data_IF_760901232771
#
_entry.id   IF_760901232771
#
_cell.length_a   1.000
_cell.length_b   1.000
_cell.length_c   1.000
_cell.angle_alpha   90.00
_cell.angle_beta   90.00
_cell.angle_gamma   90.00
#
_symmetry.space_group_name_H-M   'P 1'
#
loop_
_entity.id
_entity.type
_entity.pdbx_description
1 polymer ?
#
# COMPACT_ATOMS: atom_id res chain seq x y z
N UNK A 1 -15.49 30.34 -5.70
CA UNK A 1 -14.84 29.77 -4.26
C UNK A 1 -14.45 31.07 -3.94
N UNK A 2 -13.42 31.46 -4.51
CA UNK A 2 -12.68 32.63 -3.51
C UNK A 2 -12.80 33.83 -3.66
N UNK A 3 -13.70 34.59 -4.69
CA UNK A 3 -14.40 35.71 -4.62
C UNK A 3 -15.42 35.42 -3.21
N UNK A 4 -15.96 34.30 -3.28
CA UNK A 4 -17.44 34.53 -1.82
C UNK A 4 -16.43 34.21 -0.76
N UNK A 5 -15.56 33.61 -0.54
CA UNK A 5 -15.14 33.38 0.77
C UNK A 5 -13.79 34.23 1.17
N UNK A 6 -13.45 34.87 0.11
CA UNK A 6 -12.38 36.17 0.49
C UNK A 6 -13.59 37.27 1.10
N UNK A 7 -14.48 37.83 0.60
CA UNK A 7 -15.20 38.56 0.99
C UNK A 7 -15.77 38.19 2.33
N UNK A 8 -15.75 37.05 2.84
CA UNK A 8 -15.92 37.18 4.48
C UNK A 8 -14.80 37.38 5.35
N UNK A 9 -13.55 37.30 4.72
CA UNK A 9 -12.41 37.94 5.30
C UNK A 9 -11.53 38.74 5.21
N UNK A 10 -12.47 39.66 3.76
CA UNK A 10 -12.32 41.37 3.90
C UNK A 10 -11.02 40.91 2.61
N UNK A 11 -10.99 39.73 2.09
CA UNK A 11 -10.12 39.40 1.47
C UNK A 11 -10.25 39.72 -0.62
N UNK A 12 -9.46 40.09 -1.41
CA UNK A 12 -9.90 40.21 -2.66
C UNK A 12 -9.59 38.78 -3.39
N UNK A 13 -10.18 38.18 -4.11
CA UNK A 13 -10.03 37.09 -4.31
C UNK A 13 -8.78 36.39 -4.87
N UNK A 14 -7.68 36.86 -4.94
CA UNK A 14 -5.91 36.75 -5.53
C UNK A 14 -5.35 36.52 -4.19
N UNK A 15 -5.55 37.86 -3.13
CA UNK A 15 -5.39 37.71 -1.95
C UNK A 15 -5.64 36.41 -1.10
N UNK A 16 -6.46 36.23 -1.17
CA UNK A 16 -7.31 34.70 -0.70
C UNK A 16 -6.32 33.63 -0.74
N UNK A 17 -6.64 33.66 -2.18
CA UNK A 17 -6.46 32.28 -3.08
C UNK A 17 -4.81 32.28 -2.62
N UNK A 18 -3.95 33.16 -2.86
CA UNK A 18 -2.62 33.18 -1.97
C UNK A 18 -2.42 32.50 -0.78
N UNK A 19 -3.10 33.28 -0.04
CA UNK A 19 -3.31 32.86 1.75
C UNK A 19 -3.50 31.01 1.72
N UNK A 20 -4.44 30.70 1.04
CA UNK A 20 -4.46 29.31 1.30
C UNK A 20 -3.51 28.32 -0.01
N UNK A 21 -3.29 29.13 -1.02
CA UNK A 21 -2.37 28.18 -0.90
C UNK A 21 -0.58 27.92 -0.36
N UNK A 22 -0.59 29.09 0.45
CA UNK A 22 0.86 29.06 1.25
C UNK A 22 0.77 28.33 2.00
N UNK A 23 -0.86 28.15 2.94
CA UNK A 23 -1.63 27.38 3.86
C UNK A 23 -1.49 25.83 3.50
N UNK A 24 -1.59 25.40 2.42
CA UNK A 24 -1.83 24.46 2.33
C UNK A 24 -0.15 23.60 1.85
N UNK A 25 0.66 24.73 1.49
CA UNK A 25 2.14 24.35 1.40
C UNK A 25 2.73 24.18 2.39
N UNK A 26 2.29 25.34 3.30
CA UNK A 26 3.29 25.12 5.49
C UNK A 26 2.66 23.73 5.82
N UNK A 27 1.17 23.23 4.95
CA UNK A 27 1.06 21.81 5.77
C UNK A 27 1.46 20.51 5.13
N UNK A 28 1.63 20.60 3.69
CA UNK A 28 2.67 19.73 3.07
C UNK A 28 4.36 19.97 3.76
N UNK A 29 5.06 20.68 3.89
CA UNK A 29 5.79 21.18 4.51
C UNK A 29 6.39 20.19 6.20
N UNK A 30 5.12 20.68 6.64
CA UNK A 30 4.87 20.19 8.21
C UNK A 30 4.58 18.60 8.16
N UNK A 31 4.05 17.95 7.26
CA UNK A 31 3.74 16.37 6.86
C UNK A 31 4.84 15.90 6.45
N UNK A 32 5.52 16.32 5.62
CA UNK A 32 6.77 15.74 5.57
C UNK A 32 8.08 15.99 6.72
N UNK A 33 8.22 17.13 7.81
CA UNK A 33 8.48 17.17 8.71
C UNK A 33 8.57 16.02 9.44
N UNK A 34 6.98 16.33 10.16
CA UNK A 34 6.40 15.14 10.83
C UNK A 34 6.62 13.52 10.33
N UNK A 35 7.01 13.30 9.31
CA UNK A 35 7.52 11.39 8.54
C UNK A 35 8.59 11.64 9.14
N UNK A 36 9.56 12.02 8.84
CA UNK A 36 11.17 12.12 8.92
C UNK A 36 11.65 12.43 10.57
N UNK A 37 11.48 13.74 11.29
CA UNK A 37 11.29 13.93 12.47
C UNK A 37 10.55 13.16 13.58
N UNK A 38 10.23 11.72 13.45
CA UNK A 38 9.32 11.06 14.43
C UNK A 38 9.17 11.45 15.78
N UNK A 39 10.07 11.82 16.60
CA UNK A 39 10.49 12.21 17.71
C UNK A 39 9.77 13.94 18.32
N UNK A 40 9.29 14.58 16.99
CA UNK A 40 9.08 15.97 17.15
C UNK A 40 7.42 15.91 17.10
N UNK A 41 6.99 16.46 18.58
CA UNK A 41 5.36 16.83 18.39
C UNK A 41 5.60 17.70 17.39
N UNK A 42 3.50 17.51 16.66
CA UNK A 42 3.75 18.85 15.44
C UNK A 42 3.74 19.91 15.51
N UNK A 43 3.06 20.31 16.98
CA UNK A 43 3.14 21.51 17.50
C UNK A 43 4.60 22.33 17.29
N UNK A 44 5.42 22.00 17.44
CA UNK A 44 6.58 22.31 17.60
C UNK A 44 7.71 22.25 16.57
N UNK A 45 6.96 21.57 15.66
CA UNK A 45 7.65 20.96 13.83
C UNK A 45 6.79 22.77 13.46
N UNK A 46 5.80 23.04 13.74
CA UNK A 46 4.61 24.02 13.29
C UNK A 46 5.34 25.42 13.85
N UNK A 47 5.61 25.76 14.75
CA UNK A 47 5.99 26.93 15.63
C UNK A 47 7.93 26.96 14.93
N UNK A 48 8.42 26.14 14.53
CA UNK A 48 9.91 26.51 13.39
C UNK A 48 9.19 26.63 12.34
N UNK A 49 8.38 26.07 11.46
CA UNK A 49 8.01 26.10 10.42
C UNK A 49 7.05 28.18 10.30
N UNK A 50 6.60 28.38 11.58
CA UNK A 50 6.46 30.18 10.97
C UNK A 50 7.57 30.70 11.06
N UNK A 51 8.77 30.25 11.53
CA UNK A 51 10.13 31.15 11.33
C UNK A 51 10.64 30.67 9.73
N UNK A 52 10.50 30.62 8.90
CA UNK A 52 10.77 30.67 7.81
C UNK A 52 11.84 31.56 7.39
N UNK A 53 11.63 32.24 7.37
CA UNK A 53 12.39 33.76 7.29
C UNK A 53 14.16 33.69 7.90
N UNK A 54 14.41 32.34 8.94
CA UNK A 54 15.38 32.75 10.08
C UNK A 54 15.86 30.65 9.40
N UNK A 55 14.94 30.27 9.58
CA UNK A 55 15.58 28.24 9.38
C UNK A 55 14.53 28.22 8.36
N UNK A 56 15.02 27.10 7.78
CA UNK A 56 14.60 26.11 6.34
C UNK A 56 15.31 24.89 6.71
N UNK A 57 13.99 23.77 6.78
CA UNK A 57 14.79 22.37 6.70
C UNK A 57 15.29 21.66 5.54
N UNK A 58 16.17 21.35 5.59
CA UNK A 58 16.87 20.58 4.48
C UNK A 58 16.36 19.14 4.67
N UNK A 59 15.80 18.76 3.22
CA UNK A 59 15.42 17.13 3.16
C UNK A 59 16.37 16.88 2.11
N UNK A 60 17.23 15.86 2.38
CA UNK A 60 17.99 15.16 1.77
C UNK A 60 17.73 14.64 1.03
N UNK A 61 16.06 13.86 0.66
CA UNK A 61 15.83 12.95 -0.06
C UNK A 61 14.94 13.49 -0.98
N UNK A 62 14.61 13.19 -2.31
CA UNK A 62 13.75 13.85 -3.55
C UNK A 62 12.38 13.92 -2.94
N UNK A 63 11.25 15.25 -2.59
CA UNK A 63 10.29 15.28 -3.04
C UNK A 63 9.61 15.34 -4.27
N UNK A 64 8.66 13.59 -4.35
CA UNK A 64 8.31 13.56 -6.17
C UNK A 64 6.62 14.08 -5.48
N UNK A 65 6.20 15.07 -6.50
CA UNK A 65 4.84 15.32 -6.10
C UNK A 65 3.84 14.63 -6.67
N UNK A 66 2.37 14.61 -6.10
CA UNK A 66 1.68 13.74 -7.43
C UNK A 66 0.30 14.12 -7.30
N UNK A 67 -0.35 14.18 -8.25
CA UNK A 67 -2.27 14.75 -8.00
C UNK A 67 -1.97 16.10 -8.39
N UNK A 68 -3.15 16.20 -8.86
CA UNK A 68 -3.37 17.52 -9.28
C UNK A 68 -3.94 18.55 -8.04
N UNK A 69 -3.76 19.95 -7.43
CA UNK A 69 -3.00 20.68 -8.42
C UNK A 69 -1.51 20.84 -7.63
N UNK A 70 -0.80 19.66 -7.42
CA UNK A 70 0.34 20.19 -6.80
C UNK A 70 1.66 20.47 -7.42
N UNK A 71 1.41 21.12 -8.56
CA UNK A 71 2.24 21.99 -9.61
C UNK A 71 2.47 23.48 -8.97
N UNK A 72 0.77 23.64 -8.53
CA UNK A 72 0.26 25.01 -8.02
C UNK A 72 1.02 25.21 -6.70
N UNK A 73 1.32 24.32 -5.69
CA UNK A 73 1.96 24.81 -4.29
C UNK A 73 3.57 24.77 -4.39
N UNK A 74 4.14 24.27 -5.47
CA UNK A 74 5.84 24.25 -5.41
C UNK A 74 5.95 25.03 -4.91
N UNK A 75 6.14 26.32 -5.19
CA UNK A 75 6.77 27.64 -5.42
C UNK A 75 6.86 27.90 -3.51
N UNK A 76 5.14 27.98 -3.55
CA UNK A 76 4.85 28.19 -1.76
C UNK A 76 6.23 26.82 -0.99
N UNK A 77 5.87 25.78 -1.23
CA UNK A 77 6.90 25.04 -0.89
C UNK A 77 8.13 24.97 -0.62
N UNK A 78 8.72 25.48 -1.52
CA UNK A 78 10.38 25.96 -1.54
C UNK A 78 10.19 27.15 -0.53
N UNK A 79 9.42 27.99 0.28
CA UNK A 79 9.40 28.48 1.12
C UNK A 79 9.71 28.04 2.43
N UNK A 80 9.44 27.01 2.38
CA UNK A 80 9.22 26.36 3.85
C UNK A 80 10.12 25.52 3.75
N UNK A 81 10.61 24.90 2.96
CA UNK A 81 11.89 23.38 2.80
C UNK A 81 12.69 23.20 1.95
N UNK A 82 14.03 22.95 2.30
CA UNK A 82 14.74 22.98 1.12
C UNK A 82 15.08 21.48 0.64
N UNK A 83 14.57 20.89 -0.71
CA UNK A 83 14.62 19.66 -1.19
C UNK A 83 14.53 20.10 -2.40
N UNK A 84 15.30 18.48 -2.99
CA UNK A 84 15.15 18.32 -4.36
C UNK A 84 13.42 17.87 -4.35
N UNK A 85 12.40 18.98 -5.24
CA UNK A 85 11.30 18.94 -4.78
C UNK A 85 10.82 18.80 -6.55
N UNK A 86 10.50 17.32 -7.43
CA UNK A 86 10.18 17.14 -8.69
C UNK A 86 8.44 17.06 -8.48
N UNK A 87 7.98 16.86 -9.97
CA UNK A 87 6.92 17.33 -10.48
C UNK A 87 6.75 16.55 -11.62
N UNK A 88 6.25 15.12 -11.61
CA UNK A 88 6.33 14.61 -12.82
C UNK A 88 5.43 15.03 -14.07
N UNK A 89 5.51 14.69 -15.18
CA UNK A 89 4.88 14.68 -16.46
C UNK A 89 3.61 14.15 -16.03
N UNK A 90 3.37 13.16 -16.01
CA UNK A 90 1.88 12.49 -15.62
C UNK A 90 1.44 12.37 -13.91
N UNK A 91 2.02 14.14 -13.27
CA UNK A 91 1.41 14.43 -11.54
C UNK A 91 0.29 13.88 -11.51
N UNK A 92 -1.09 14.44 -12.60
CA UNK A 92 -2.22 14.76 -12.12
C UNK A 92 -2.83 13.33 -12.23
N UNK A 93 -2.20 12.17 -12.85
CA UNK A 93 -2.58 10.65 -13.03
C UNK A 93 -1.94 9.83 -11.98
N UNK A 94 -1.23 10.49 -11.05
CA UNK A 94 -0.14 9.65 -10.83
C UNK A 94 -0.05 8.24 -9.70
N UNK A 95 -1.21 8.65 -9.18
CA UNK A 95 -2.03 7.12 -8.66
C UNK A 95 -2.82 6.06 -9.60
N UNK A 96 -3.36 6.74 -10.48
CA UNK A 96 -3.86 5.70 -11.64
C UNK A 96 -2.16 4.85 -12.29
N UNK A 97 -1.72 5.58 -12.51
CA UNK A 97 -0.11 5.32 -13.23
C UNK A 97 0.47 3.92 -12.07
N UNK A 98 0.30 4.57 -10.53
CA UNK A 98 0.55 3.78 -9.78
C UNK A 98 0.40 2.29 -10.01
N UNK A 99 -1.11 2.34 -9.71
CA UNK A 99 -2.32 1.11 -10.64
C UNK A 99 -1.83 0.50 -11.33
N UNK A 100 -1.74 0.75 -12.27
CA UNK A 100 -1.17 0.44 -13.49
C UNK A 100 0.26 -0.30 -13.71
N UNK A 101 1.43 0.48 -12.82
CA UNK A 101 2.58 0.04 -12.49
C UNK A 101 2.64 -0.66 -11.90
N UNK A 102 1.90 -1.53 -10.98
CA UNK A 102 2.21 -1.79 -9.80
C UNK A 102 2.52 -3.75 -9.93
N UNK A 103 2.91 -4.44 -9.51
CA UNK A 103 2.90 -5.75 -9.29
C UNK A 103 1.34 -6.47 -9.01
N UNK A 104 1.03 -7.36 -10.05
CA UNK A 104 -0.42 -8.38 -9.94
C UNK A 104 0.10 -8.99 -8.69
N UNK A 105 -0.88 -8.98 -7.21
CA UNK A 105 -0.72 -9.81 -6.02
C UNK A 105 -1.79 -10.53 -5.96
N UNK A 106 -1.35 -11.77 -5.90
CA UNK A 106 -2.50 -12.86 -5.50
C UNK A 106 -2.09 -13.20 -4.06
N UNK A 107 -3.26 -13.14 -3.40
CA UNK A 107 -3.36 -14.29 -1.91
C UNK A 107 -4.10 -14.80 -1.90
N UNK A 108 -4.26 -16.42 -1.34
CA UNK A 108 -4.79 -17.33 -1.02
C UNK A 108 -5.02 -17.60 0.17
N UNK A 109 -5.79 -18.15 0.77
CA UNK A 109 -5.81 -19.12 2.16
C UNK A 109 -6.15 -20.47 1.65
N UNK A 110 -6.10 -21.38 2.64
CA UNK A 110 -6.24 -22.89 2.22
C UNK A 110 -6.91 -23.81 3.73
N UNK A 111 -7.61 -23.21 4.41
CA UNK A 111 -7.64 -24.21 6.20
C UNK A 111 -8.23 -25.68 5.91
N UNK A 112 -7.11 -26.26 6.08
CA UNK A 112 -7.13 -27.99 6.75
C UNK A 112 -7.80 -28.15 8.25
N UNK A 113 -8.77 -29.02 7.97
CA UNK A 113 -9.14 -29.16 9.39
C UNK A 113 -10.21 -30.71 9.74
N UNK A 114 -10.35 -31.21 10.93
CA UNK A 114 -10.45 -32.59 10.86
C UNK A 114 -12.05 -32.68 10.63
N UNK A 115 -12.76 -33.52 10.19
CA UNK A 115 -14.25 -33.37 10.20
C UNK A 115 -14.75 -32.99 11.28
N UNK A 116 -14.22 -34.25 12.50
CA UNK A 116 -14.66 -34.42 14.12
C UNK A 116 -13.47 -35.11 14.76
N UNK A 117 -13.87 -35.55 16.06
CA UNK A 117 -12.91 -36.21 16.85
C UNK A 117 -13.42 -37.47 16.32
N UNK A 118 -12.02 -37.84 16.34
CA UNK A 118 -11.55 -39.11 16.01
C UNK A 118 -11.56 -39.92 14.97
N UNK A 119 -11.77 -39.18 13.81
CA UNK A 119 -12.07 -39.12 12.86
C UNK A 119 -10.73 -39.32 11.60
N UNK A 120 -10.09 -40.01 10.91
CA UNK A 120 -9.05 -39.68 9.94
C UNK A 120 -9.37 -39.05 9.22
N UNK A 121 -10.25 -38.52 8.49
CA UNK A 121 -10.65 -37.40 7.52
C UNK A 121 -10.87 -35.97 7.76
N UNK A 122 -9.76 -35.25 6.79
CA UNK A 122 -10.38 -34.11 6.62
C UNK A 122 -11.43 -33.23 5.61
N UNK A 123 -11.31 -31.70 6.36
CA UNK A 123 -11.84 -31.02 4.82
C UNK A 123 -10.75 -30.04 5.14
N UNK A 124 -10.79 -30.00 3.64
CA UNK A 124 -9.60 -28.85 2.98
C UNK A 124 -10.73 -28.05 2.32
N UNK A 125 -10.99 -26.84 3.10
CA UNK A 125 -11.57 -25.80 2.65
C UNK A 125 -11.15 -24.30 1.68
N UNK A 126 -11.19 -24.16 0.72
CA UNK A 126 -10.25 -22.63 -0.17
C UNK A 126 -11.42 -21.83 -0.47
N UNK A 127 -11.28 -20.78 -1.56
CA UNK A 127 -12.15 -19.90 -1.84
C UNK A 127 -12.98 -20.14 -3.26
N UNK A 128 -12.67 -21.75 -3.70
CA UNK A 128 -13.42 -21.72 -4.61
C UNK A 128 -14.58 -23.14 -4.46
N UNK A 129 -13.54 -24.00 -3.64
CA UNK A 129 -14.27 -25.36 -2.88
C UNK A 129 -13.96 -26.17 -1.34
N UNK A 130 -14.60 -27.19 -1.28
CA UNK A 130 -14.60 -28.04 0.00
C UNK A 130 -14.18 -29.42 -0.55
N UNK A 131 -13.28 -29.94 -0.62
CA UNK A 131 -12.82 -31.40 -0.22
C UNK A 131 -12.72 -31.87 1.21
N UNK A 132 -13.40 -33.25 1.10
CA UNK A 132 -12.74 -34.30 1.66
C UNK A 132 -11.95 -34.90 1.84
N UNK A 133 -11.27 -35.17 2.15
CA UNK A 133 -9.74 -36.01 2.23
C UNK A 133 -9.64 -37.04 3.28
N UNK A 134 -9.11 -38.52 3.00
CA UNK A 134 -9.04 -39.68 3.98
C UNK A 134 -8.29 -39.62 4.80
N UNK A 135 -7.12 -38.49 4.69
CA UNK A 135 -6.08 -38.95 5.75
C UNK A 135 -6.11 -36.96 5.52
N UNK A 136 -4.90 -36.95 6.44
CA UNK A 136 -3.93 -35.57 7.00
C UNK A 136 -2.59 -35.64 5.63
N UNK A 137 -2.29 -36.62 5.41
CA UNK A 137 -1.17 -35.73 4.14
C UNK A 137 -1.72 -35.93 2.70
N UNK A 138 -3.10 -36.33 2.66
CA UNK A 138 -3.93 -36.03 1.44
C UNK A 138 -4.25 -35.13 1.61
N UNK A 139 -4.87 -34.39 2.75
CA UNK A 139 -5.67 -33.02 2.79
C UNK A 139 -4.74 -32.43 2.47
N UNK A 140 -3.14 -32.52 2.93
CA UNK A 140 -2.28 -31.19 3.02
C UNK A 140 -1.39 -31.09 1.12
N UNK A 141 -1.44 -32.41 0.87
CA UNK A 141 -1.27 -32.78 -0.80
C UNK A 141 -2.17 -31.93 -1.58
N UNK A 142 -3.52 -32.24 -1.45
CA UNK A 142 -4.63 -31.50 -2.13
C UNK A 142 -4.11 -29.86 -2.35
N UNK A 143 -4.12 -29.59 -0.79
CA UNK A 143 -3.91 -28.00 -0.44
C UNK A 143 -2.78 -27.14 -1.29
N UNK A 144 -1.86 -28.13 -1.17
CA UNK A 144 -0.81 -27.52 -2.24
C UNK A 144 -0.84 -27.40 -3.39
N UNK A 145 -1.54 -28.05 -3.94
CA UNK A 145 -1.37 -28.27 -5.61
C UNK A 145 -2.48 -27.48 -5.43
N UNK A 146 -3.66 -27.24 -4.89
CA UNK A 146 -4.49 -26.67 -5.29
C UNK A 146 -4.06 -24.92 -4.55
N UNK A 147 -3.30 -24.68 -3.94
CA UNK A 147 -2.75 -23.57 -3.74
C UNK A 147 -2.14 -23.26 -4.93
N UNK A 148 -1.39 -23.59 -5.25
CA UNK A 148 -0.41 -23.53 -6.43
C UNK A 148 -1.14 -23.22 -7.80
N UNK A 149 -2.13 -23.90 -7.96
CA UNK A 149 -3.11 -23.87 -9.29
C UNK A 149 -4.11 -22.43 -9.14
N UNK A 150 -4.69 -21.92 -7.95
CA UNK A 150 -5.11 -20.73 -7.49
C UNK A 150 -4.40 -20.07 -7.54
N UNK A 151 -2.88 -19.35 -7.46
CA UNK A 151 -1.94 -18.78 -7.49
C UNK A 151 -1.97 -18.15 -8.97
N UNK A 152 -1.19 -19.30 -9.64
CA UNK A 152 -0.56 -19.70 -11.50
C UNK A 152 -1.76 -19.27 -11.88
N UNK A 153 -3.16 -19.88 -11.67
CA UNK A 153 -4.37 -19.52 -13.35
C UNK A 153 -4.44 -18.04 -12.56
N UNK A 154 -4.81 -17.30 -11.64
CA UNK A 154 -4.58 -16.17 -11.35
C UNK A 154 -4.01 -15.30 -12.08
N UNK A 155 -2.73 -15.90 -11.92
CA UNK A 155 -1.41 -14.92 -12.87
C UNK A 155 -1.57 -15.04 -14.13
N UNK A 156 -1.78 -15.99 -14.98
CA UNK A 156 -2.19 -16.24 -16.28
C UNK A 156 -3.35 -15.56 -16.96
N UNK A 157 -4.16 -15.45 -15.73
CA UNK A 157 -5.48 -14.24 -16.14
C UNK A 157 -4.98 -12.93 -16.82
N UNK A 158 -4.05 -12.58 -16.42
CA UNK A 158 -3.14 -11.33 -16.54
C UNK A 158 -1.82 -11.25 -17.47
N UNK A 159 -1.68 -12.82 -17.85
CA UNK A 159 -0.78 -12.91 -19.21
C UNK A 159 0.83 -13.50 -18.39
N UNK A 160 0.88 -13.10 -17.48
CA UNK A 160 2.00 -13.43 -16.91
C UNK A 160 2.95 -14.66 -16.38
N UNK A 161 4.39 -15.10 -17.22
CA UNK A 161 4.74 -16.32 -17.09
C UNK A 161 5.36 -16.46 -15.71
N UNK A 162 5.01 -18.19 -15.26
CA UNK A 162 5.78 -18.54 -14.19
C UNK A 162 6.90 -18.17 -13.91
N UNK A 163 7.73 -17.43 -14.43
CA UNK A 163 9.31 -17.51 -14.33
C UNK A 163 9.32 -15.36 -13.61
N UNK A 164 8.03 -15.45 -14.41
CA UNK A 164 7.71 -13.43 -13.64
C UNK A 164 7.01 -13.63 -12.17
N UNK A 165 6.68 -14.64 -11.55
CA UNK A 165 6.15 -14.92 -10.73
C UNK A 165 7.11 -15.07 -9.48
N UNK A 166 6.58 -14.56 -8.25
CA UNK A 166 7.36 -14.82 -6.96
C UNK A 166 6.47 -15.26 -6.36
N UNK A 167 6.11 -16.90 -6.19
CA UNK A 167 5.76 -17.33 -5.37
C UNK A 167 6.24 -18.13 -4.17
N UNK A 168 5.34 -17.24 -2.99
CA UNK A 168 5.45 -17.27 -1.12
C UNK A 168 4.31 -18.43 -0.84
N UNK A 169 5.35 -19.45 -0.08
CA UNK A 169 3.88 -20.33 0.80
C UNK A 169 4.54 -20.56 2.23
N UNK A 170 3.12 -19.63 2.75
CA UNK A 170 3.76 -20.36 4.46
C UNK A 170 2.85 -21.08 4.46
N UNK A 171 3.25 -22.44 5.56
CA UNK A 171 2.46 -23.17 6.31
C UNK A 171 2.55 -22.72 7.81
N UNK A 172 0.92 -22.39 8.34
CA UNK A 172 0.59 -22.62 9.45
C UNK A 172 -0.01 -23.76 10.41
N UNK A 173 0.95 -24.38 10.97
CA UNK A 173 -0.17 -25.33 12.00
C UNK A 173 -0.94 -24.90 13.47
N UNK A 174 -1.81 -24.96 13.92
CA UNK A 174 -2.47 -24.59 15.09
C UNK A 174 -2.72 -26.17 15.57
N UNK A 175 -2.24 -26.33 16.84
CA UNK A 175 -2.13 -27.34 17.73
C UNK A 175 -3.44 -27.16 19.15
N UNK A 176 -4.81 -27.30 18.90
CA UNK A 176 -5.48 -26.95 19.96
C UNK A 176 -5.58 -27.35 21.55
N UNK A 177 -4.63 -28.12 21.40
CA UNK A 177 -3.63 -28.78 22.92
C UNK A 177 -4.85 -30.05 23.10
N UNK A 178 -4.99 -30.95 24.16
CA UNK A 178 -5.75 -32.21 24.85
C UNK A 178 -6.27 -32.97 23.87
N UNK A 179 -5.11 -33.77 22.83
CA UNK A 179 -5.69 -34.66 21.68
C UNK A 179 -6.32 -34.18 20.80
N UNK A 180 -6.53 -33.12 20.37
CA UNK A 180 -7.16 -32.62 19.48
C UNK A 180 -6.43 -33.21 18.06
N UNK A 181 -6.78 -32.96 16.84
CA UNK A 181 -6.39 -33.18 15.56
C UNK A 181 -5.87 -31.86 15.41
N UNK A 182 -4.93 -32.15 14.29
CA UNK A 182 -4.09 -30.88 13.97
C UNK A 182 -4.95 -30.26 12.96
N UNK A 183 -4.88 -28.83 13.39
CA UNK A 183 -5.55 -27.82 11.90
C UNK A 183 -4.33 -27.57 11.36
N UNK A 184 -4.40 -26.78 10.23
CA UNK A 184 -3.32 -26.51 9.33
C UNK A 184 -3.72 -25.18 8.15
N UNK A 185 -3.24 -24.37 8.07
CA UNK A 185 -3.60 -22.97 7.49
C UNK A 185 -2.39 -23.17 6.34
N UNK A 186 -3.10 -22.84 4.91
CA UNK A 186 -1.62 -22.73 4.09
C UNK A 186 -2.18 -21.00 4.03
N UNK A 187 -1.08 -20.38 3.69
CA UNK A 187 -1.37 -18.81 2.70
C UNK A 187 -0.34 -18.77 1.38
N UNK A 188 -0.62 -18.80 0.34
CA UNK A 188 -0.32 -18.88 -0.68
C UNK A 188 0.25 -16.93 -0.86
N UNK A 189 1.31 -16.79 -1.61
CA UNK A 189 1.22 -15.17 -2.01
C UNK A 189 2.04 -15.33 -3.05
N UNK A 190 1.32 -14.95 -4.24
CA UNK A 190 1.81 -14.98 -5.60
C UNK A 190 2.21 -13.36 -5.56
N UNK A 191 3.36 -13.04 -6.47
CA UNK A 191 3.50 -11.41 -6.83
C UNK A 191 3.95 -11.80 -8.38
N UNK A 192 3.59 -11.04 -9.15
CA UNK A 192 4.02 -10.84 -10.25
C UNK A 192 4.16 -9.36 -11.38
N UNK A 193 5.24 -9.25 -11.77
CA UNK A 193 5.10 -7.65 -12.74
C UNK A 193 4.67 -8.01 -14.27
N UNK A 194 4.23 -7.46 -14.30
CA UNK A 194 3.52 -6.97 -16.14
C UNK A 194 4.61 -6.39 -16.85
N UNK A 195 5.47 -5.48 -16.31
CA UNK A 195 6.15 -4.74 -16.90
C UNK A 195 7.53 -5.27 -16.93
N UNK A 196 8.09 -6.28 -16.32
CA UNK A 196 8.69 -7.25 -16.96
C UNK A 196 8.89 -7.84 -18.37
N UNK A 197 8.37 -7.74 -19.08
CA UNK A 197 8.22 -8.22 -20.42
C UNK A 197 9.47 -7.85 -20.99
N UNK A 198 10.28 -8.51 -21.51
CA UNK A 198 11.64 -8.37 -22.61
C UNK A 198 12.50 -7.24 -21.93
N UNK A 199 14.07 -7.82 -21.17
CA UNK A 199 15.19 -7.06 -21.71
C UNK A 199 16.08 -8.42 -22.61
#
# INVERSE_FOLDING_TARGET
GAKLLGSYLGLDPESFSREIKRSFAKNIALDLLAFFAKDFKREDLEKLLANTRFTKFKINIPVVMIGAPVKAYVPELREFIDADIRVPEFHEVGNAAGALAGNIVKRSEILIRPIGSGTEQYHVFSEVERKVADNYLEAVDYGLELMEKLIFDHMDGYGLQKEQIRFDLEIKDFNPGFGAQKETRLMGLGIGNPLKLEQ
#
